data_IF_690587665095
#
_entry.id   IF_690587665095
#
_cell.length_a   1.000
_cell.length_b   1.000
_cell.length_c   1.000
_cell.angle_alpha   90.00
_cell.angle_beta   90.00
_cell.angle_gamma   90.00
#
_symmetry.space_group_name_H-M   'P 1'
#
loop_
_entity.id
_entity.type
_entity.pdbx_description
1 polymer ?
#
# COMPACT_ATOMS: atom_id res chain seq x y z
N UNK A 1 14.38 5.96 16.08
CA UNK A 1 15.53 5.77 14.66
C UNK A 1 14.49 5.13 13.46
N UNK A 2 15.10 5.32 12.59
CA UNK A 2 14.56 5.01 11.93
C UNK A 2 15.75 4.07 10.96
N UNK A 3 15.20 2.75 10.38
CA UNK A 3 16.67 2.09 9.64
C UNK A 3 16.19 1.24 8.28
N UNK A 4 16.61 1.61 6.94
CA UNK A 4 16.53 0.73 5.96
C UNK A 4 17.86 0.04 5.52
N UNK A 5 17.24 -1.36 5.53
CA UNK A 5 18.56 -1.83 5.58
C UNK A 5 18.78 -2.56 3.57
N UNK A 6 19.46 -3.24 3.06
CA UNK A 6 19.66 -4.09 2.06
C UNK A 6 19.77 -5.35 2.11
N UNK A 7 18.49 -6.25 2.12
CA UNK A 7 18.75 -7.57 2.03
C UNK A 7 18.58 -8.48 2.91
N UNK A 8 17.86 -7.69 4.14
CA UNK A 8 17.24 -8.34 5.05
C UNK A 8 16.71 -10.00 4.71
N UNK A 9 16.89 -10.50 5.86
CA UNK A 9 16.43 -12.37 5.67
C UNK A 9 16.69 -12.95 4.55
N UNK A 10 16.94 -12.18 3.02
CA UNK A 10 16.51 -13.00 1.76
C UNK A 10 18.65 -12.66 1.48
N UNK A 11 19.12 -11.98 1.87
CA UNK A 11 20.71 -11.83 1.32
C UNK A 11 20.64 -10.26 0.43
N UNK A 12 21.47 -9.85 0.34
CA UNK A 12 21.89 -8.57 -0.20
C UNK A 12 21.77 -8.53 -1.89
N UNK A 13 20.93 -7.73 -1.90
CA UNK A 13 20.09 -7.01 -3.32
C UNK A 13 19.01 -7.62 -3.53
N UNK A 14 18.34 -8.50 -2.59
CA UNK A 14 17.12 -9.63 -3.31
C UNK A 14 15.65 -8.73 -2.18
N UNK A 15 15.75 -7.50 -1.82
CA UNK A 15 15.01 -7.06 -0.69
C UNK A 15 15.03 -5.74 -0.46
N UNK A 16 14.41 -4.98 -0.17
CA UNK A 16 14.79 -3.40 0.91
C UNK A 16 13.79 -3.98 1.63
N UNK A 17 14.17 -3.86 3.35
CA UNK A 17 13.12 -3.65 4.20
C UNK A 17 13.50 -2.48 5.62
N UNK A 18 12.71 -1.83 5.87
CA UNK A 18 12.80 -0.83 6.92
C UNK A 18 12.26 -1.12 8.27
N UNK A 19 12.89 -0.97 9.12
CA UNK A 19 12.04 -0.20 10.37
C UNK A 19 11.91 1.00 10.93
N UNK A 20 11.91 0.70 12.62
CA UNK A 20 11.66 2.32 13.32
C UNK A 20 11.84 1.54 14.79
N UNK A 21 12.26 2.56 15.64
CA UNK A 21 12.03 1.93 17.42
C UNK A 21 11.75 2.94 17.55
N UNK A 22 10.84 3.04 18.92
CA UNK A 22 9.88 4.54 19.60
C UNK A 22 10.73 4.01 20.51
N UNK A 23 10.67 5.04 21.03
CA UNK A 23 10.88 5.22 22.83
C UNK A 23 9.81 5.63 23.61
N UNK A 24 9.52 4.92 24.75
CA UNK A 24 8.49 4.79 25.76
C UNK A 24 8.85 5.86 26.59
N UNK A 25 8.62 7.04 26.48
CA UNK A 25 9.29 7.83 28.08
C UNK A 25 8.30 8.44 29.19
N UNK A 26 6.76 8.26 28.70
CA UNK A 26 5.85 8.79 29.39
C UNK A 26 5.54 10.09 29.04
N UNK A 27 6.16 10.73 28.15
CA UNK A 27 5.46 12.27 28.13
C UNK A 27 4.50 12.72 27.26
N UNK A 28 3.58 13.32 27.51
CA UNK A 28 2.28 13.65 26.32
C UNK A 28 2.88 14.21 24.44
N UNK A 29 4.18 14.47 24.79
CA UNK A 29 4.83 14.57 23.02
C UNK A 29 4.89 13.36 22.64
N UNK A 30 5.61 12.42 23.70
CA UNK A 30 5.33 11.08 23.05
C UNK A 30 4.14 10.37 22.14
N UNK A 31 2.82 10.68 23.38
CA UNK A 31 1.50 10.13 22.65
C UNK A 31 1.01 10.41 21.38
N UNK A 32 1.76 12.06 21.00
CA UNK A 32 0.97 12.46 20.16
C UNK A 32 2.32 11.76 18.58
N UNK A 33 3.30 11.30 18.89
CA UNK A 33 3.84 10.77 18.28
C UNK A 33 3.74 8.79 17.73
N UNK A 34 2.95 8.54 18.61
CA UNK A 34 2.72 7.11 18.72
C UNK A 34 1.49 7.22 17.67
N UNK A 35 0.19 8.39 18.01
CA UNK A 35 -0.53 8.08 17.56
C UNK A 35 -0.39 8.36 15.94
N UNK A 36 0.60 9.17 15.50
CA UNK A 36 0.73 9.44 14.34
C UNK A 36 1.67 8.52 13.65
N UNK A 37 2.57 7.95 14.06
CA UNK A 37 3.44 7.01 14.02
C UNK A 37 2.82 5.57 13.38
N UNK A 38 2.50 4.78 14.21
CA UNK A 38 1.68 3.62 14.07
C UNK A 38 0.99 3.48 13.02
N UNK A 39 -0.34 4.56 13.26
CA UNK A 39 -1.19 4.44 11.83
C UNK A 39 -0.22 4.69 10.18
N UNK A 40 0.56 5.61 10.31
CA UNK A 40 1.01 5.28 8.67
C UNK A 40 2.27 4.19 8.61
N UNK A 41 3.09 3.76 9.75
CA UNK A 41 3.32 2.18 9.36
C UNK A 41 2.64 1.23 9.26
N UNK A 42 1.49 0.87 9.48
CA UNK A 42 0.45 -0.05 9.35
C UNK A 42 -0.49 0.28 8.11
N UNK A 43 -0.61 1.48 8.26
CA UNK A 43 -1.49 2.04 6.96
C UNK A 43 -1.04 1.93 5.70
N UNK A 44 0.09 2.27 5.60
CA UNK A 44 1.14 2.65 4.50
C UNK A 44 1.39 1.39 3.37
N UNK A 45 1.18 0.42 4.60
CA UNK A 45 1.43 -1.63 4.51
C UNK A 45 0.04 -1.62 3.36
N UNK A 46 -0.86 -1.31 3.93
CA UNK A 46 -2.62 -1.56 4.03
C UNK A 46 -2.59 -1.19 2.22
N UNK A 47 -2.22 0.00 2.61
CA UNK A 47 -2.54 1.43 0.92
C UNK A 47 -2.22 0.18 0.14
N UNK A 48 -0.49 0.36 0.13
CA UNK A 48 0.56 -0.50 -1.36
C UNK A 48 -0.43 -1.86 -1.12
N UNK A 49 -0.99 -2.38 -0.60
CA UNK A 49 -1.28 -4.30 -0.48
C UNK A 49 -2.49 -3.99 -1.59
N UNK A 50 -3.32 -3.11 -0.66
CA UNK A 50 -4.78 -2.62 -1.56
C UNK A 50 -4.69 -2.31 -3.15
N UNK A 51 -3.93 -1.58 -3.08
CA UNK A 51 -3.29 -0.88 -4.79
C UNK A 51 -3.09 -2.02 -5.50
N UNK A 52 -2.18 -2.99 -4.99
CA UNK A 52 -1.29 -4.23 -5.55
C UNK A 52 -3.02 -5.55 -5.63
N UNK A 53 -4.21 -4.94 -5.29
CA UNK A 53 -5.54 -5.90 -5.52
C UNK A 53 -5.58 -6.99 -4.39
N UNK A 54 -4.70 -6.81 -3.57
CA UNK A 54 -5.15 -7.87 -2.23
C UNK A 54 -6.33 -7.71 -1.55
N UNK A 55 -7.21 -8.76 -1.94
CA UNK A 55 -8.87 -8.33 -0.95
C UNK A 55 -8.88 -7.97 0.36
N UNK A 56 -8.24 -8.66 1.06
CA UNK A 56 -8.10 -8.07 2.77
C UNK A 56 -7.55 -6.82 2.75
N UNK A 57 -6.66 -6.69 2.36
CA UNK A 57 -6.34 -4.99 2.32
C UNK A 57 -7.00 -4.58 1.75
N UNK A 58 -8.01 -4.45 0.65
CA UNK A 58 -9.62 -3.35 0.25
C UNK A 58 -10.31 -3.21 1.30
N UNK A 59 -10.38 -4.89 1.73
CA UNK A 59 -11.29 -4.75 2.51
C UNK A 59 -10.57 -3.91 3.99
N UNK A 60 -9.79 -3.99 4.85
CA UNK A 60 -9.60 -3.06 5.39
C UNK A 60 -9.69 -1.28 5.34
N UNK A 61 -8.39 -1.47 4.31
CA UNK A 61 -9.06 0.06 3.46
C UNK A 61 -9.96 0.76 2.80
N UNK A 62 -11.34 -0.09 3.18
CA UNK A 62 -12.71 0.90 3.02
C UNK A 62 -13.01 0.92 4.69
N UNK A 63 -12.60 0.14 5.39
CA UNK A 63 -13.40 -0.09 6.47
C UNK A 63 -12.36 1.25 7.39
N UNK A 64 -11.23 1.44 6.60
CA UNK A 64 -10.36 2.57 7.53
C UNK A 64 -10.63 3.69 7.16
N UNK A 65 -11.29 3.97 5.62
CA UNK A 65 -11.78 5.28 5.19
C UNK A 65 -12.81 5.58 5.73
N UNK A 66 -13.86 4.15 6.28
CA UNK A 66 -14.90 5.07 6.66
C UNK A 66 -14.92 5.43 8.23
N UNK A 67 -13.94 4.87 8.85
CA UNK A 67 -14.06 5.18 10.31
C UNK A 67 -13.03 6.11 10.65
N UNK A 68 -11.70 6.88 9.80
CA UNK A 68 -11.63 7.84 9.78
C UNK A 68 -11.44 9.27 8.83
N UNK A 69 -12.90 8.93 8.38
CA UNK A 69 -13.72 10.12 7.35
C UNK A 69 -13.01 11.44 7.92
N UNK A 70 -12.40 12.05 6.57
CA UNK A 70 -11.77 13.82 6.84
C UNK A 70 -10.53 13.65 7.56
N UNK A 71 -9.75 12.24 7.63
CA UNK A 71 -8.22 12.56 8.03
C UNK A 71 -7.66 11.85 7.40
N UNK A 72 -7.35 10.33 7.57
CA UNK A 72 -6.96 9.49 6.62
C UNK A 72 -7.83 8.90 5.37
N UNK A 73 -7.23 8.68 4.43
CA UNK A 73 -7.76 8.21 3.12
C UNK A 73 -6.92 7.38 2.37
N UNK A 74 -7.26 6.04 1.79
CA UNK A 74 -6.58 5.00 1.32
C UNK A 74 -7.15 5.24 -0.07
N UNK A 75 -6.62 4.85 -1.13
CA UNK A 75 -7.17 4.79 -2.21
C UNK A 75 -7.39 3.65 -2.81
N UNK A 76 -8.95 3.09 -3.12
CA UNK A 76 -8.62 1.90 -3.73
C UNK A 76 -9.05 1.82 -4.61
N UNK A 77 -8.17 0.69 -5.47
CA UNK A 77 -8.26 0.30 -7.04
C UNK A 77 -9.62 -0.03 -7.43
N UNK A 78 -10.00 0.60 -8.50
CA UNK A 78 -11.58 0.10 -9.53
C UNK A 78 -10.72 -0.69 -10.64
N UNK A 79 -11.00 -1.93 -10.13
CA UNK A 79 -10.67 -3.12 -11.95
C UNK A 79 -11.38 -2.79 -13.04
N UNK A 80 -10.82 -2.62 -14.30
CA UNK A 80 -11.24 -2.68 -15.10
C UNK A 80 -12.03 -4.08 -15.98
N UNK A 81 -13.34 -4.61 -16.05
CA UNK A 81 -13.68 -5.45 -16.97
C UNK A 81 -12.68 -6.16 -17.83
N UNK A 82 -12.29 -7.49 -17.45
CA UNK A 82 -11.34 -8.19 -18.39
C UNK A 82 -11.52 -8.39 -20.06
N UNK A 83 -13.33 -8.15 -20.14
CA UNK A 83 -13.35 -8.58 -21.47
C UNK A 83 -13.33 -7.12 -22.06
N UNK A 84 -13.51 -6.66 -21.51
CA UNK A 84 -13.18 -4.66 -21.84
C UNK A 84 -11.18 -4.70 -22.14
N UNK A 85 -10.77 -5.27 -21.05
CA UNK A 85 -9.34 -5.37 -21.30
C UNK A 85 -8.65 -5.64 -22.77
N UNK A 86 -9.86 -7.19 -22.62
CA UNK A 86 -9.26 -8.17 -24.24
C UNK A 86 -9.63 -7.76 -25.10
N UNK A 87 -10.71 -6.84 -25.43
CA UNK A 87 -11.10 -6.05 -26.44
C UNK A 87 -10.17 -5.34 -27.05
N UNK A 88 -9.92 -4.49 -26.32
CA UNK A 88 -9.03 -3.35 -26.16
C UNK A 88 -7.62 -4.05 -26.98
N UNK A 89 -7.18 -4.97 -26.43
CA UNK A 89 -5.73 -5.83 -27.10
C UNK A 89 -6.16 -6.22 -28.31
N UNK A 90 -7.22 -6.68 -28.62
CA UNK A 90 -7.28 -7.78 -29.62
C UNK A 90 -7.32 -6.61 -30.54
N UNK A 91 -8.13 -5.53 -30.28
CA UNK A 91 -8.22 -4.32 -31.41
C UNK A 91 -6.92 -3.66 -31.62
N UNK A 92 -5.86 -3.58 -30.97
CA UNK A 92 -5.03 -2.74 -31.16
C UNK A 92 -3.74 -3.69 -32.00
N UNK A 93 -3.65 -5.49 -31.78
CA UNK A 93 -3.24 -6.14 -32.17
C UNK A 93 -3.73 -6.90 -34.12
N UNK A 94 -5.20 -6.93 -34.21
CA UNK A 94 -5.12 -7.55 -35.53
C UNK A 94 -5.99 -6.19 -35.95
N UNK A 95 -5.35 -4.52 -36.02
CA UNK A 95 -4.59 -3.81 -36.70
C UNK A 95 -3.45 -3.91 -37.65
N UNK A 96 -2.69 -4.22 -36.93
CA UNK A 96 -1.12 -4.88 -37.31
C UNK A 96 -1.31 -6.00 -38.16
N UNK A 97 -2.07 -6.83 -38.19
CA UNK A 97 -1.90 -7.54 -39.56
C UNK A 97 -2.38 -7.13 -40.91
N UNK A 98 -3.49 -6.13 -40.99
CA UNK A 98 -3.63 -5.95 -42.52
C UNK A 98 -2.70 -4.65 -42.93
N UNK A 99 -1.30 -5.07 -43.06
CA UNK A 99 -0.25 -4.83 -43.75
C UNK A 99 0.15 -5.41 -44.84
#
# INVERSE_FOLDING_TARGET
LCAIHNGGGVGIGKGINCGFGLVLDGKEATDEIIKSAMMWDVLGGVARRAWARNPNAMEVGREVNRKYEGQYHITLPYEAPEDAVKAAVDALFDKKGKN
#
